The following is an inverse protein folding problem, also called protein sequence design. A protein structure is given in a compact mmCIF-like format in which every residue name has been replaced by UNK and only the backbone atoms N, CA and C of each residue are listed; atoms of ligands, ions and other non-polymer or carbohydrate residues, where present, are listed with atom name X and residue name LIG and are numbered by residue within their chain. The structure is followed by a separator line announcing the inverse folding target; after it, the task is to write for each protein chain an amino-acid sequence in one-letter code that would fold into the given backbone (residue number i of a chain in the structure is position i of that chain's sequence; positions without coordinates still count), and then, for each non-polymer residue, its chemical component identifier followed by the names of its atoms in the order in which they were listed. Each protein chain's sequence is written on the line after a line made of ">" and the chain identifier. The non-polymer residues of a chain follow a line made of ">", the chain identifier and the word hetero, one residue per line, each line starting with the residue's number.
data_IF_858210800941
#
_entry.id   IF_858210800941
#
_cell.length_a   1.000
_cell.length_b   1.000
_cell.length_c   1.000
_cell.angle_alpha   90.00
_cell.angle_beta   90.00
_cell.angle_gamma   90.00
#
_symmetry.space_group_name_H-M   'P 1'
#
loop_
_entity.id
_entity.type
_entity.pdbx_description
1 polymer ?
#
# COMPACT_ATOMS: atom_id res chain seq x y z
N UNK A 1 6.15 -7.75 -23.68
CA UNK A 1 5.36 -7.47 -24.68
C UNK A 1 5.78 -7.08 -25.90
N UNK A 2 5.34 -7.40 -27.22
CA UNK A 2 5.40 -7.32 -28.59
C UNK A 2 3.80 -6.83 -29.25
N UNK A 3 4.51 -5.45 -29.65
CA UNK A 3 3.32 -4.67 -30.72
C UNK A 3 4.21 -4.94 -31.95
N UNK A 4 3.44 -5.36 -33.22
CA UNK A 4 3.91 -4.73 -34.47
C UNK A 4 2.93 -3.42 -35.08
N UNK A 5 3.79 -2.63 -35.52
CA UNK A 5 3.17 -1.22 -35.55
C UNK A 5 3.24 -1.31 -37.28
N UNK A 6 1.99 -1.10 -38.30
CA UNK A 6 1.93 -1.33 -39.74
C UNK A 6 1.18 0.22 -40.39
N UNK A 7 2.56 0.71 -40.77
CA UNK A 7 2.08 2.27 -41.14
C UNK A 7 3.44 2.73 -41.83
N UNK A 8 3.29 3.88 -42.73
CA UNK A 8 4.02 4.53 -43.69
C UNK A 8 4.28 6.01 -42.77
N UNK A 9 5.81 6.20 -42.40
CA UNK A 9 6.14 7.61 -42.29
C UNK A 9 6.84 8.48 -43.36
N UNK A 10 6.79 9.26 -43.61
CA UNK A 10 7.21 10.45 -44.49
C UNK A 10 8.74 11.15 -44.10
N UNK A 11 9.47 11.26 -44.89
CA UNK A 11 10.29 11.67 -44.10
C UNK A 11 10.68 12.96 -43.06
N UNK A 12 11.09 12.75 -41.90
CA UNK A 12 10.74 13.59 -40.50
C UNK A 12 9.49 13.91 -39.71
N UNK A 13 8.71 12.81 -40.32
CA UNK A 13 7.32 12.49 -39.57
C UNK A 13 7.33 11.85 -38.45
N UNK A 14 6.56 11.83 -37.49
CA UNK A 14 6.44 10.95 -36.37
C UNK A 14 5.20 10.30 -36.20
N UNK A 15 5.11 9.34 -35.59
CA UNK A 15 3.70 9.00 -34.82
C UNK A 15 3.70 8.68 -33.80
N UNK A 16 2.95 9.29 -32.59
CA UNK A 16 2.73 8.32 -31.12
C UNK A 16 2.29 7.36 -30.95
N UNK A 17 3.05 5.61 -30.68
CA UNK A 17 2.39 4.77 -30.70
C UNK A 17 1.88 4.50 -28.78
N UNK A 18 0.23 4.69 -28.90
CA UNK A 18 0.09 4.39 -27.25
C UNK A 18 0.18 2.66 -27.32
N UNK A 19 0.77 2.11 -26.45
CA UNK A 19 1.01 1.05 -25.96
C UNK A 19 0.07 0.30 -25.17
N UNK A 20 -0.67 -1.07 -25.35
CA UNK A 20 -1.79 -1.46 -23.93
C UNK A 20 -0.89 -1.22 -23.06
N UNK A 21 -2.00 -1.06 -21.46
CA UNK A 21 -1.52 -1.26 -20.35
C UNK A 21 -1.07 -2.47 -20.07
N UNK A 22 0.86 -2.84 -19.51
CA UNK A 22 1.17 -3.60 -18.49
C UNK A 22 0.62 -4.17 -17.59
N UNK A 23 0.10 -4.87 -16.70
CA UNK A 23 0.01 -4.99 -15.47
C UNK A 23 1.19 -5.35 -14.76
N UNK A 24 1.69 -4.58 -14.16
CA UNK A 24 2.67 -4.81 -13.33
C UNK A 24 2.38 -5.06 -12.16
N UNK A 25 2.90 -6.30 -12.04
CA UNK A 25 2.92 -7.29 -10.85
C UNK A 25 3.00 -7.09 -9.56
N UNK A 26 2.52 -7.53 -8.45
CA UNK A 26 2.95 -6.69 -7.08
C UNK A 26 3.96 -7.43 -6.29
N UNK A 27 5.14 -7.59 -7.44
CA UNK A 27 6.52 -7.86 -6.71
C UNK A 27 7.63 -6.58 -6.90
N UNK A 28 7.22 -5.84 -7.40
CA UNK A 28 8.28 -4.51 -7.51
C UNK A 28 7.96 -3.91 -6.20
N UNK A 29 9.07 -3.67 -5.41
CA UNK A 29 8.97 -2.63 -4.22
C UNK A 29 10.73 -1.99 -5.16
N UNK A 30 10.46 -0.78 -4.86
CA UNK A 30 12.13 -0.01 -5.33
C UNK A 30 12.56 0.37 -6.78
N UNK A 31 13.08 0.53 -7.28
CA UNK A 31 13.52 1.21 -8.20
C UNK A 31 13.42 0.27 -9.48
N UNK A 32 12.57 0.22 -10.55
CA UNK A 32 12.31 -0.88 -12.02
C UNK A 32 12.57 0.32 -12.81
N UNK A 33 13.02 -0.69 -14.07
CA UNK A 33 13.47 -0.45 -15.25
C UNK A 33 12.27 -0.78 -16.71
N UNK A 34 12.13 -0.24 -17.17
CA UNK A 34 11.23 -0.13 -18.35
C UNK A 34 12.04 -0.05 -19.91
N UNK A 35 12.05 -1.20 -20.82
CA UNK A 35 13.29 -1.00 -21.54
C UNK A 35 12.05 -1.18 -23.16
N UNK A 36 12.11 -0.23 -23.86
CA UNK A 36 11.72 0.00 -25.08
C UNK A 36 12.56 -0.09 -26.07
N UNK A 37 12.62 -1.67 -27.03
CA UNK A 37 13.63 -1.61 -27.77
C UNK A 37 12.45 -1.85 -29.73
N UNK A 38 13.01 -1.06 -30.52
CA UNK A 38 12.27 -1.12 -32.29
C UNK A 38 13.24 -2.12 -32.71
N UNK A 39 12.56 -2.95 -33.87
CA UNK A 39 13.38 -3.80 -34.81
C UNK A 39 12.39 -3.93 -36.17
N UNK A 40 13.47 -4.36 -36.76
CA UNK A 40 12.68 -4.42 -38.46
C UNK A 40 11.88 -3.42 -38.53
N UNK A 41 12.58 -2.12 -38.74
CA UNK A 41 12.16 -1.23 -39.66
C UNK A 41 12.45 -1.33 -41.33
N UNK A 42 11.49 -0.85 -41.93
CA UNK A 42 11.31 -1.34 -43.41
C UNK A 42 11.52 -2.68 -44.06
N UNK A 43 11.47 -3.79 -42.86
CA UNK A 43 11.92 -4.85 -43.16
C UNK A 43 13.49 -5.15 -43.67
N UNK A 44 14.55 -4.61 -43.48
CA UNK A 44 15.80 -4.35 -43.55
C UNK A 44 17.05 -4.10 -42.02
N UNK A 45 17.80 -4.27 -41.51
CA UNK A 45 19.01 -3.81 -40.96
C UNK A 45 19.06 -2.54 -41.01
N UNK A 46 18.90 -1.94 -40.21
CA UNK A 46 19.07 -0.66 -39.37
C UNK A 46 20.64 -0.48 -39.61
N UNK A 47 20.66 0.86 -39.41
CA UNK A 47 22.04 1.53 -40.28
C UNK A 47 22.24 2.31 -39.06
N UNK A 48 21.72 2.82 -38.09
CA UNK A 48 21.90 3.19 -36.83
C UNK A 48 21.31 2.44 -35.24
N UNK A 49 21.77 1.29 -35.13
CA UNK A 49 21.31 0.37 -33.84
C UNK A 49 21.10 0.68 -32.59
N UNK A 50 22.19 1.93 -32.54
CA UNK A 50 21.90 2.84 -30.83
C UNK A 50 20.15 4.08 -30.40
N UNK A 51 19.84 4.02 -31.73
CA UNK A 51 18.47 4.94 -31.39
C UNK A 51 17.81 3.58 -31.19
N UNK A 52 17.33 2.43 -31.59
CA UNK A 52 16.67 1.33 -31.04
C UNK A 52 16.54 0.71 -29.73
N UNK A 53 16.86 1.09 -29.24
CA UNK A 53 16.56 0.95 -28.03
C UNK A 53 16.46 2.25 -26.51
N UNK A 54 15.47 2.31 -25.51
CA UNK A 54 15.19 3.20 -24.60
C UNK A 54 15.01 2.24 -23.55
N UNK A 55 15.38 2.71 -22.52
CA UNK A 55 15.44 2.42 -21.11
C UNK A 55 15.57 3.53 -19.98
N UNK A 56 14.16 3.49 -19.26
CA UNK A 56 13.75 4.34 -18.35
C UNK A 56 13.66 4.07 -17.08
N UNK A 57 14.18 4.44 -15.47
CA UNK A 57 14.20 3.45 -14.74
C UNK A 57 12.65 4.77 -14.31
N UNK A 58 12.01 3.79 -13.02
CA UNK A 58 11.42 4.11 -12.36
C UNK A 58 10.86 3.87 -10.93
N UNK A 59 10.52 4.41 -9.79
CA UNK A 59 10.27 4.16 -8.54
C UNK A 59 8.76 3.57 -8.82
N UNK A 60 8.66 2.48 -8.13
CA UNK A 60 7.02 1.60 -7.68
C UNK A 60 6.65 2.47 -6.68
N UNK A 61 5.50 2.93 -6.64
CA UNK A 61 4.82 3.93 -5.44
C UNK A 61 4.76 2.85 -4.18
N UNK A 62 5.28 3.30 -3.18
CA UNK A 62 5.07 2.86 -2.03
C UNK A 62 3.67 1.66 -1.22
N UNK A 63 3.82 0.97 -0.99
CA UNK A 63 2.97 0.22 -0.58
C UNK A 63 2.37 0.61 0.71
N UNK A 64 1.08 1.09 1.29
CA UNK A 64 0.20 1.32 2.44
C UNK A 64 -0.52 0.27 3.15
N UNK A 65 -1.04 0.61 4.57
CA UNK A 65 -2.11 -0.51 5.00
C UNK A 65 -3.57 0.62 4.15
N UNK A 66 -4.86 -0.03 4.24
CA UNK A 66 -5.64 0.40 3.68
C UNK A 66 -6.63 1.84 4.64
N UNK A 67 -6.14 1.49 5.81
CA UNK A 67 -6.52 2.81 6.76
C UNK A 67 -4.98 3.37 7.22
N UNK A 68 -5.28 4.46 6.90
CA UNK A 68 -3.84 6.02 7.15
C UNK A 68 -4.28 7.03 7.74
N UNK A 69 -3.84 7.62 8.59
CA UNK A 69 -3.43 8.63 9.43
C UNK A 69 -3.17 9.82 8.79
N UNK A 70 -3.80 11.04 8.52
CA UNK A 70 -3.14 12.36 8.21
C UNK A 70 -3.24 13.35 9.19
N UNK A 71 -1.97 13.45 9.39
CA UNK A 71 -1.80 14.84 10.82
C UNK A 71 -1.32 16.03 9.64
N UNK A 72 -2.10 16.79 9.26
CA UNK A 72 -1.88 17.98 8.80
C UNK A 72 -1.72 19.07 9.77
N UNK A 73 -0.57 19.68 9.74
CA UNK A 73 -0.72 20.81 10.74
C UNK A 73 -0.83 22.42 10.02
N UNK A 74 -1.61 22.85 10.40
CA UNK A 74 -1.85 24.26 9.84
C UNK A 74 -0.98 25.72 9.80
N UNK A 75 -0.28 26.29 9.13
CA UNK A 75 0.35 27.51 9.38
C UNK A 75 -0.60 28.75 9.88
N UNK A 76 -0.10 30.10 9.79
CA UNK A 76 -0.47 31.17 10.39
C UNK A 76 -2.07 31.41 8.77
N UNK A 77 -1.84 30.84 8.11
CA UNK A 77 -2.94 31.09 6.84
C UNK A 77 -3.84 29.72 6.53
N UNK A 78 -4.29 29.72 7.15
CA UNK A 78 -4.83 27.88 7.20
C UNK A 78 -6.05 28.00 5.64
N UNK A 79 -6.45 28.99 5.25
CA UNK A 79 -7.34 29.20 4.37
C UNK A 79 -6.73 29.20 2.73
N UNK A 80 -5.37 29.05 2.90
CA UNK A 80 -4.37 28.56 1.56
C UNK A 80 -4.44 27.31 1.67
N UNK A 81 -4.60 26.65 2.35
CA UNK A 81 -3.97 25.03 2.11
C UNK A 81 -5.22 24.08 2.15
N UNK A 82 -4.84 23.68 1.33
CA UNK A 82 -5.42 22.29 1.36
C UNK A 82 -5.18 20.71 0.88
N UNK A 83 -5.89 19.85 1.34
CA UNK A 83 -5.99 18.46 0.49
C UNK A 83 -6.79 17.50 -0.22
N UNK A 84 -6.32 16.46 -1.09
CA UNK A 84 -7.13 15.54 -1.45
C UNK A 84 -6.36 14.67 -1.79
N UNK A 85 -7.27 13.47 -1.73
CA UNK A 85 -6.47 12.17 -1.98
C UNK A 85 -7.64 11.60 -3.45
N UNK A 86 -6.93 11.23 -4.35
CA UNK A 86 -7.48 10.89 -6.05
C UNK A 86 -7.27 9.66 -5.99
N UNK A 87 -8.45 8.71 -6.28
CA UNK A 87 -7.91 7.58 -7.12
C UNK A 87 -7.19 7.43 -8.41
N UNK A 88 -7.18 6.47 -9.38
CA UNK A 88 -6.34 6.71 -10.31
C UNK A 88 -7.65 7.27 -11.77
N UNK A 89 -8.74 6.79 -11.57
CA UNK A 89 -9.63 7.45 -12.31
C UNK A 89 -10.17 8.84 -12.24
N UNK A 90 -9.55 9.81 -11.00
CA UNK A 90 -9.30 11.48 -11.10
C UNK A 90 -10.49 11.43 -9.46
N UNK A 91 -11.08 10.38 -9.60
CA UNK A 91 -12.17 10.22 -8.48
C UNK A 91 -11.76 10.85 -6.62
N UNK A 92 -12.81 12.20 -6.27
CA UNK A 92 -11.84 12.81 -5.02
C UNK A 92 -12.53 11.06 -3.55
N UNK A 93 -11.90 10.95 -2.82
CA UNK A 93 -11.81 9.64 -2.25
C UNK A 93 -12.00 10.21 -0.68
N UNK A 94 -10.91 11.27 -0.75
CA UNK A 94 -11.25 12.22 0.86
C UNK A 94 -10.78 13.68 -0.28
N UNK A 95 -11.09 14.48 1.25
CA UNK A 95 -10.67 15.98 0.88
C UNK A 95 -10.83 17.05 2.33
N UNK A 96 -10.04 17.87 2.44
CA UNK A 96 -10.24 18.85 3.58
C UNK A 96 -9.84 20.21 3.24
N UNK A 97 -10.70 21.38 3.43
CA UNK A 97 -10.06 22.67 4.08
C UNK A 97 -9.64 22.85 5.07
N UNK A 98 -9.35 23.99 5.25
CA UNK A 98 -8.39 24.48 6.87
C UNK A 98 -9.53 25.72 7.32
N UNK A 99 -9.62 25.89 8.24
CA UNK A 99 -10.11 27.26 9.14
C UNK A 99 -9.48 28.41 10.18
N UNK A 100 -8.58 26.67 10.83
CA UNK A 100 -7.71 27.32 11.79
C UNK A 100 -7.00 27.35 11.83
N UNK A 101 -6.14 28.49 12.37
CA UNK A 101 -4.33 28.67 12.21
C UNK A 101 -3.38 27.78 13.51
N UNK A 102 -2.63 27.25 13.15
CA UNK A 102 -1.16 26.71 13.69
C UNK A 102 -2.10 25.34 14.81
N UNK A 103 -3.12 24.93 13.83
CA UNK A 103 -4.07 23.96 14.42
C UNK A 103 -3.62 22.21 14.06
N UNK A 104 -3.58 21.13 14.49
CA UNK A 104 -3.29 20.11 14.32
C UNK A 104 -4.53 19.35 13.95
N UNK A 105 -5.09 18.86 13.00
CA UNK A 105 -6.23 18.37 12.32
C UNK A 105 -5.80 16.59 11.72
N UNK A 106 -6.05 16.20 12.27
CA UNK A 106 -5.58 14.31 12.46
C UNK A 106 -7.28 13.92 11.66
N UNK A 107 -7.11 13.23 10.47
CA UNK A 107 -7.85 12.41 9.99
C UNK A 107 -7.48 10.90 9.49
N UNK A 108 -8.54 10.23 9.61
CA UNK A 108 -8.51 8.61 8.95
C UNK A 108 -9.25 8.28 8.52
N UNK A 109 -8.44 7.93 7.11
CA UNK A 109 -8.87 7.71 6.27
C UNK A 109 -8.62 6.12 5.76
N UNK A 110 -10.01 5.94 5.41
CA UNK A 110 -9.76 4.08 4.51
C UNK A 110 -10.42 4.98 3.22
N UNK A 111 -8.47 3.61 2.68
CA UNK A 111 -9.41 3.50 1.33
C UNK A 111 -9.24 2.34 0.64
N UNK A 112 -9.96 1.70 0.09
CA UNK A 112 -10.08 0.24 -0.72
C UNK A 112 -8.67 0.36 -1.25
N UNK A 113 -8.37 -1.19 -1.60
CA UNK A 113 -7.02 -2.06 -2.61
C UNK A 113 -6.85 -1.01 -3.55
N UNK A 114 -6.17 -0.26 -3.69
CA UNK A 114 -6.01 0.01 -5.05
C UNK A 114 -4.68 1.62 -5.27
N UNK A 115 -4.65 2.38 -5.92
CA UNK A 115 -3.44 3.07 -6.12
C UNK A 115 -4.19 4.93 -6.23
N UNK A 116 -3.38 5.60 -5.18
CA UNK A 116 -3.64 6.49 -5.07
C UNK A 116 -2.68 7.67 -5.21
N UNK A 117 -3.18 9.34 -4.96
CA UNK A 117 -2.49 10.26 -5.03
C UNK A 117 -3.01 11.21 -4.38
N UNK A 118 -2.51 11.63 -3.30
CA UNK A 118 -2.22 12.55 -2.17
C UNK A 118 -2.13 13.74 -2.93
N UNK A 119 -2.45 14.92 -3.46
CA UNK A 119 -2.27 15.87 -3.50
C UNK A 119 -2.65 17.26 -2.36
N UNK A 120 -1.45 17.95 -2.01
CA UNK A 120 -1.37 19.16 -1.09
C UNK A 120 -1.30 20.41 -1.88
N UNK A 121 -2.52 21.28 -1.28
CA UNK A 121 -2.28 22.70 -2.00
C UNK A 121 -2.16 23.40 -1.36
N UNK A 122 -1.65 24.70 -1.68
CA UNK A 122 -1.17 25.98 -1.19
C UNK A 122 -0.86 27.61 -1.82
N UNK A 123 -2.54 27.67 -2.05
CA UNK A 123 -3.07 29.37 -2.83
C UNK A 123 -2.09 30.37 -2.83
N UNK A 124 -1.36 30.40 -1.49
CA UNK A 124 -0.02 30.92 -1.46
C UNK A 124 1.41 30.81 -2.08
N UNK A 125 1.16 30.08 -2.78
CA UNK A 125 2.54 29.45 -3.38
C UNK A 125 4.08 29.64 -2.80
N UNK A 126 3.81 29.58 -1.44
CA UNK A 126 5.01 29.93 -0.65
C UNK A 126 4.57 28.30 0.33
N UNK A 127 4.27 26.95 0.11
CA UNK A 127 4.18 25.83 1.39
C UNK A 127 3.41 26.03 2.42
N UNK A 128 4.10 25.73 3.40
CA UNK A 128 3.83 25.02 4.84
C UNK A 128 4.82 25.69 5.78
N UNK A 129 5.94 26.12 5.24
CA UNK A 129 7.03 26.43 6.08
C UNK A 129 7.71 27.49 5.14
N UNK A 130 7.56 28.69 4.81
CA UNK A 130 8.16 30.22 4.07
C UNK A 130 8.94 30.84 4.79
N UNK A 131 10.58 30.82 4.64
CA UNK A 131 11.38 31.51 4.85
C UNK A 131 11.69 32.49 4.10
N UNK A 132 10.92 33.88 4.15
CA UNK A 132 11.03 34.74 5.26
C UNK A 132 9.46 35.07 5.74
N UNK A 133 8.63 34.53 4.91
CA UNK A 133 7.38 34.67 5.41
C UNK A 133 7.15 34.66 6.42
N UNK A 134 6.28 35.57 7.62
CA UNK A 134 6.07 34.84 9.05
C UNK A 134 4.83 34.16 9.16
N UNK A 135 4.75 33.22 8.14
CA UNK A 135 3.32 32.79 8.05
C UNK A 135 2.89 31.93 9.12
N UNK A 136 4.39 31.51 10.12
CA UNK A 136 4.32 29.80 11.12
C UNK A 136 4.69 28.72 10.01
N UNK A 137 4.72 27.93 10.89
CA UNK A 137 5.35 26.06 10.32
C UNK A 137 4.37 25.61 10.62
N UNK A 138 4.11 24.70 9.16
CA UNK A 138 3.01 23.73 9.23
C UNK A 138 3.35 22.44 8.76
N UNK A 139 2.65 21.71 9.14
CA UNK A 139 3.25 20.18 8.55
C UNK A 139 2.22 19.46 7.85
N UNK A 140 3.01 18.10 6.90
CA UNK A 140 1.82 17.48 6.63
C UNK A 140 2.73 15.94 6.68
N UNK A 141 2.25 15.08 7.69
CA UNK A 141 2.51 13.34 7.66
C UNK A 141 1.31 12.26 7.24
N UNK A 142 1.81 11.39 6.86
CA UNK A 142 1.10 10.12 7.21
C UNK A 142 1.39 9.57 8.05
N UNK A 143 0.85 8.66 8.65
CA UNK A 143 1.08 7.34 9.70
C UNK A 143 0.28 6.69 9.55
N UNK A 144 0.42 5.42 9.88
CA UNK A 144 -0.09 4.34 10.53
C UNK A 144 -1.22 4.12 11.40
N UNK A 145 -2.12 3.09 12.06
CA UNK A 145 -3.00 2.81 12.93
C UNK A 145 -2.24 3.28 14.79
N UNK A 146 -1.29 2.76 14.59
CA UNK A 146 -0.43 2.62 15.55
C UNK A 146 0.53 3.80 15.83
N UNK A 147 0.46 4.98 14.97
CA UNK A 147 0.74 6.58 15.17
C UNK A 147 2.32 7.16 14.80
N UNK A 148 2.52 5.41 14.30
CA UNK A 148 4.14 5.66 13.73
C UNK A 148 4.10 6.76 12.25
N UNK A 149 5.08 7.72 11.98
CA UNK A 149 5.19 8.27 10.45
C UNK A 149 5.82 7.61 9.81
N UNK A 150 4.76 7.01 8.90
CA UNK A 150 5.26 6.49 7.48
C UNK A 150 5.99 7.68 6.77
N UNK A 151 5.36 8.69 6.35
CA UNK A 151 5.63 9.82 5.16
C UNK A 151 5.89 10.86 5.97
N UNK A 152 7.13 11.87 5.92
CA UNK A 152 6.63 13.64 6.45
C UNK A 152 6.96 14.05 4.80
N UNK A 153 5.51 14.57 4.38
CA UNK A 153 6.37 15.43 3.11
C UNK A 153 6.58 17.04 3.28
N UNK A 154 7.60 17.39 2.22
CA UNK A 154 8.27 18.52 1.99
C UNK A 154 7.54 20.08 2.12
N UNK A 155 7.76 20.78 2.94
CA UNK A 155 7.23 21.08 3.33
C UNK A 155 7.02 23.46 2.94
N UNK A 156 8.05 23.12 1.71
CA UNK A 156 8.65 24.54 0.85
C UNK A 156 8.30 23.58 -0.41
N UNK A 157 6.84 23.52 -1.22
CA UNK A 157 6.63 23.28 -2.08
C UNK A 157 6.12 23.74 -2.96
N UNK A 158 5.81 25.24 -2.68
CA UNK A 158 5.43 26.27 -3.61
C UNK A 158 3.90 25.72 -3.36
N UNK A 159 2.93 25.56 -4.97
CA UNK A 159 1.82 25.72 -4.89
C UNK A 159 0.85 24.40 -4.69
N UNK A 160 1.97 23.20 -4.78
CA UNK A 160 1.58 22.01 -4.90
C UNK A 160 2.27 20.77 -4.43
N UNK A 161 2.02 19.59 -3.60
CA UNK A 161 3.08 18.94 -3.76
C UNK A 161 2.16 17.38 -3.50
N UNK A 162 2.49 16.31 -3.87
CA UNK A 162 1.97 15.18 -4.60
C UNK A 162 2.42 14.02 -3.91
N UNK A 163 1.91 12.77 -3.58
CA UNK A 163 2.55 11.39 -3.16
C UNK A 163 1.71 10.62 -3.59
N UNK A 164 2.06 9.55 -4.26
CA UNK A 164 1.89 8.94 -4.68
C UNK A 164 2.19 7.45 -4.02
N UNK A 165 0.99 6.42 -3.62
CA UNK A 165 1.07 5.26 -3.28
C UNK A 165 -0.21 4.29 -3.20
N UNK A 166 0.11 2.88 -2.89
CA UNK A 166 -1.04 2.21 -3.37
C UNK A 166 -1.16 1.41 -1.67
N UNK A 167 -2.51 1.18 -1.85
CA UNK A 167 -3.18 0.62 -0.53
C UNK A 167 -2.91 -1.22 -1.28
N UNK A 168 -2.41 -1.76 -0.31
CA UNK A 168 -3.03 -3.27 -0.43
C UNK A 168 -3.74 -3.23 0.76
N UNK A 169 -4.70 -4.21 0.24
CA UNK A 169 -5.92 -4.70 1.36
C UNK A 169 -4.39 -6.09 1.87
N UNK A 170 -3.73 -5.60 3.25
CA UNK A 170 -2.67 -6.25 3.94
C UNK A 170 -3.18 -7.91 3.37
N UNK A 171 -2.31 -8.66 3.14
CA UNK A 171 -2.49 -9.93 3.64
C UNK A 171 -2.17 -9.96 5.09
N UNK A 172 -3.29 -9.59 5.87
CA UNK A 172 -3.28 -9.28 7.28
C UNK A 172 -2.68 -10.38 7.85
N UNK A 173 -1.72 -10.86 8.17
CA UNK A 173 -1.08 -11.54 9.41
C UNK A 173 -1.61 -10.77 10.78
N UNK A 174 -1.69 -9.77 10.61
CA UNK A 174 -2.48 -8.87 12.03
C UNK A 174 -3.87 -8.40 11.58
N UNK A 175 -4.68 -8.82 10.63
CA UNK A 175 -5.76 -8.32 10.58
C UNK A 175 -6.90 -10.00 11.50
N UNK A 176 -5.79 -10.55 12.35
CA UNK A 176 -6.77 -11.40 13.02
C UNK A 176 -6.67 -10.95 14.79
N UNK A 177 -7.26 -9.76 14.39
CA UNK A 177 -7.71 -9.25 15.41
C UNK A 177 -9.18 -9.99 16.22
N UNK A 178 -9.91 -10.28 14.51
CA UNK A 178 -10.73 -11.00 14.69
C UNK A 178 -10.24 -12.56 15.06
N UNK A 179 -9.66 -13.02 15.42
CA UNK A 179 -8.92 -14.25 15.85
C UNK A 179 -10.10 -14.80 16.45
N UNK A 180 -11.19 -15.34 16.03
CA UNK A 180 -12.04 -16.41 16.48
C UNK A 180 -11.89 -17.22 17.98
N UNK A 181 -10.97 -17.65 17.77
CA UNK A 181 -10.23 -18.28 19.18
C UNK A 181 -8.82 -17.48 19.49
N UNK A 182 -8.40 -18.19 20.55
CA UNK A 182 -6.83 -17.68 21.11
C UNK A 182 -5.89 -19.37 21.74
N UNK A 183 -5.26 -19.29 21.32
CA UNK A 183 -4.50 -20.31 21.68
C UNK A 183 -3.05 -20.49 22.70
N UNK A 184 -2.91 -21.14 24.09
CA UNK A 184 -2.74 -20.57 24.92
C UNK A 184 -2.08 -22.13 26.08
N UNK A 185 -0.61 -22.06 26.32
CA UNK A 185 0.38 -21.02 26.48
C UNK A 185 0.54 -21.88 24.84
N UNK A 186 1.51 -21.00 24.27
CA UNK A 186 2.55 -21.04 23.11
C UNK A 186 3.63 -20.29 22.95
N UNK A 187 4.61 -20.63 22.90
CA UNK A 187 4.80 -22.18 22.83
C UNK A 187 4.12 -23.17 24.07
N UNK A 188 4.23 -24.24 23.87
CA UNK A 188 4.00 -25.46 24.71
C UNK A 188 4.73 -26.78 24.88
N UNK A 189 4.99 -27.22 25.54
CA UNK A 189 5.53 -28.59 25.91
C UNK A 189 4.42 -29.81 25.81
N UNK A 190 3.42 -29.73 26.68
CA UNK A 190 2.64 -30.45 26.96
C UNK A 190 1.04 -30.65 26.16
N UNK A 191 0.61 -29.50 26.72
CA UNK A 191 -1.01 -29.11 26.42
C UNK A 191 -1.48 -27.52 26.31
N UNK A 192 -2.02 -27.53 25.05
CA UNK A 192 -2.11 -26.00 25.23
C UNK A 192 -3.95 -26.23 25.08
N UNK A 193 -4.54 -24.82 25.47
CA UNK A 193 -5.93 -24.82 25.63
C UNK A 193 -6.20 -23.82 23.71
N UNK A 194 -7.64 -23.89 23.59
CA UNK A 194 -8.33 -22.96 22.93
C UNK A 194 -8.90 -22.18 23.50
N UNK A 195 -9.25 -21.07 23.44
CA UNK A 195 -10.50 -20.33 23.75
C UNK A 195 -10.92 -19.59 22.55
N UNK A 196 -12.35 -19.78 22.57
CA UNK A 196 -13.43 -18.69 21.45
C UNK A 196 -13.35 -17.61 22.50
N UNK A 197 -13.40 -16.72 21.06
CA UNK A 197 -13.77 -15.24 21.71
C UNK A 197 -15.32 -15.13 21.39
N UNK A 198 -15.95 -14.23 22.28
CA UNK A 198 -17.49 -14.34 21.99
C UNK A 198 -18.24 -15.26 21.37
N UNK A 199 -17.67 -16.59 21.88
CA UNK A 199 -19.15 -17.32 21.76
C UNK A 199 -18.66 -18.87 22.74
N UNK A 200 -19.87 -18.92 22.71
CA UNK A 200 -19.82 -20.85 23.85
C UNK A 200 -20.47 -22.01 23.23
N UNK A 201 -20.43 -21.80 21.66
CA UNK A 201 -20.66 -23.06 21.11
C UNK A 201 -19.83 -23.57 20.33
N UNK A 202 -20.20 -24.62 20.56
CA UNK A 202 -19.28 -26.46 19.90
C UNK A 202 -18.61 -25.93 18.76
N UNK A 203 -17.59 -26.16 18.66
CA UNK A 203 -16.35 -26.14 17.61
C UNK A 203 -15.56 -27.17 16.77
N UNK A 204 -15.17 -26.89 15.94
CA UNK A 204 -14.26 -28.17 15.08
C UNK A 204 -12.96 -27.44 14.74
N UNK A 205 -12.15 -28.01 15.48
CA UNK A 205 -10.64 -28.09 15.27
C UNK A 205 -9.46 -29.02 14.57
N UNK A 206 -8.95 -28.53 13.82
CA UNK A 206 -8.02 -29.23 13.04
C UNK A 206 -6.45 -28.84 13.26
N UNK A 207 -5.46 -29.73 13.31
CA UNK A 207 -3.65 -29.20 13.63
C UNK A 207 -3.54 -30.29 12.61
N UNK A 208 -2.62 -29.36 11.42
CA UNK A 208 -2.14 -29.71 10.79
C UNK A 208 -0.05 -29.46 10.85
N UNK A 209 0.94 -30.81 10.54
CA UNK A 209 2.07 -30.10 10.52
C UNK A 209 2.94 -29.28 9.22
N UNK A 210 3.69 -28.90 9.23
CA UNK A 210 4.39 -28.38 8.61
C UNK A 210 4.30 -28.38 6.84
N UNK A 211 4.00 -29.69 7.02
CA UNK A 211 4.06 -30.23 5.61
C UNK A 211 2.39 -30.62 5.01
N UNK A 212 1.72 -29.95 5.98
CA UNK A 212 0.05 -29.92 5.70
C UNK A 212 -0.46 -31.22 6.03
N UNK A 213 -0.30 -32.17 6.46
CA UNK A 213 -0.51 -33.59 6.90
C UNK A 213 -1.51 -33.03 8.29
N UNK A 214 -2.77 -33.38 8.07
CA UNK A 214 -3.61 -33.78 9.69
C UNK A 214 -3.13 -34.32 10.72
N UNK A 215 -3.09 -34.17 11.78
CA UNK A 215 -2.58 -35.12 13.04
C UNK A 215 -3.04 -35.08 14.21
N UNK A 216 -4.36 -34.37 13.95
CA UNK A 216 -5.29 -34.00 14.94
C UNK A 216 -6.45 -33.65 14.61
N UNK A 217 -7.48 -33.93 14.55
CA UNK A 217 -9.24 -33.29 14.01
C UNK A 217 -9.98 -33.68 15.40
N UNK A 218 -11.21 -32.94 15.97
CA UNK A 218 -11.94 -32.86 16.79
C UNK A 218 -13.33 -31.98 16.11
N UNK A 219 -13.99 -32.79 15.95
CA UNK A 219 -15.57 -32.03 15.13
C UNK A 219 -16.47 -31.37 16.43
N UNK A 220 -16.45 -31.73 17.07
CA UNK A 220 -17.35 -31.22 18.61
C UNK A 220 -16.61 -30.71 19.60
N UNK A 221 -15.66 -29.76 19.64
CA UNK A 221 -14.52 -29.74 20.84
C UNK A 221 -15.92 -28.61 21.57
N UNK A 222 -16.05 -29.09 22.91
CA UNK A 222 -16.74 -28.11 23.78
C UNK A 222 -16.06 -26.86 23.87
N UNK A 223 -16.61 -26.17 24.59
CA UNK A 223 -15.75 -24.58 25.04
C UNK A 223 -14.86 -24.42 25.98
N UNK A 224 -15.93 -25.35 26.88
CA UNK A 224 -15.79 -25.76 28.19
C UNK A 224 -14.49 -26.45 29.22
N UNK A 225 -13.97 -27.25 27.69
CA UNK A 225 -13.18 -28.47 27.68
C UNK A 225 -12.67 -28.26 26.58
N UNK A 226 -11.76 -27.61 26.33
CA UNK A 226 -10.99 -26.83 25.26
C UNK A 226 -9.58 -27.20 25.17
N UNK A 227 -8.35 -28.24 26.11
CA UNK A 227 -7.39 -28.69 26.53
C UNK A 227 -6.94 -29.82 25.49
N UNK A 228 -6.17 -29.53 24.55
CA UNK A 228 -5.19 -30.36 23.78
C UNK A 228 -3.86 -31.05 24.56
N UNK A 229 -3.84 -32.31 24.65
CA UNK A 229 -2.71 -33.15 24.90
C UNK A 229 -1.63 -33.04 23.55
N UNK A 230 -0.85 -32.24 23.32
CA UNK A 230 0.51 -32.68 22.30
C UNK A 230 2.07 -33.34 22.75
N UNK A 231 1.87 -33.73 24.51
CA UNK A 231 3.15 -34.07 24.77
C UNK A 231 3.51 -35.58 24.16
N UNK A 232 3.20 -35.91 23.31
CA UNK A 232 3.32 -37.03 21.93
C UNK A 232 3.92 -36.56 21.06
N UNK A 233 3.79 -35.18 20.51
CA UNK A 233 4.57 -34.31 19.41
C UNK A 233 5.80 -34.43 19.26
N UNK A 234 5.92 -34.34 18.08
CA UNK A 234 7.90 -33.52 17.73
C UNK A 234 8.07 -32.32 18.13
N UNK A 235 8.73 -31.66 18.64
CA UNK A 235 8.91 -30.34 18.13
C UNK A 235 9.07 -29.71 16.93
N UNK A 236 8.34 -28.61 17.12
CA UNK A 236 7.91 -27.73 16.13
C UNK A 236 7.06 -26.61 15.73
N UNK A 237 6.65 -26.17 14.63
CA UNK A 237 5.59 -25.82 14.23
C UNK A 237 4.39 -26.87 13.90
N UNK A 238 3.32 -26.30 14.04
CA UNK A 238 2.08 -26.15 13.75
C UNK A 238 1.22 -25.56 13.79
N UNK A 239 -0.07 -26.04 12.88
CA UNK A 239 -0.83 -24.66 12.03
C UNK A 239 -1.95 -25.31 12.86
N UNK A 240 -2.80 -24.35 13.82
CA UNK A 240 -4.11 -24.54 14.12
C UNK A 240 -5.43 -24.18 13.28
N UNK A 241 -6.29 -24.73 12.86
CA UNK A 241 -7.78 -24.47 11.79
C UNK A 241 -8.81 -24.10 12.70
#
# INVERSE_FOLDING_TARGET
>A
YSYTWTGSLAFLEQEVITLPAIEVGDYYQGTTSFEVSLSGANGGADQYEFNNSLTSEFEAAPIHEEQLVIDFKTNNRPFENSYKVFDTAGNVMFERDFDDSNTTYTDLINLPQGCYELVVYDTGGDGMNNWPSNHGNGFIRLKNLSGSTIVFLERWFGETIKYRFRNDAALNTEGQENSLFSVHPNPTDNAFTVSLINSTEFFSMEIFNITGMSIYKEREMDPSNNTVDVSSYSSGVYLIY
#
